data_IF_858439892979
#
_entry.id   IF_858439892979
#
_cell.length_a   1.000
_cell.length_b   1.000
_cell.length_c   1.000
_cell.angle_alpha   90.00
_cell.angle_beta   90.00
_cell.angle_gamma   90.00
#
_symmetry.space_group_name_H-M   'P 1'
#
loop_
_entity.id
_entity.type
_entity.pdbx_description
1 polymer ?
#
# COMPACT_ATOMS: atom_id res chain seq x y z
N UNK A 1 12.58 12.86 -9.72
CA UNK A 1 11.12 12.49 -9.92
C UNK A 1 10.55 11.82 -8.80
N UNK A 2 9.22 12.10 -8.39
CA UNK A 2 8.97 11.41 -7.44
C UNK A 2 7.25 11.07 -7.97
N UNK A 3 6.55 9.56 -7.09
CA UNK A 3 5.75 8.85 -8.11
C UNK A 3 4.51 9.87 -7.17
N UNK A 4 3.49 10.16 -8.35
CA UNK A 4 2.32 10.73 -7.69
C UNK A 4 1.49 9.88 -6.84
N UNK A 5 1.02 9.66 -5.86
CA UNK A 5 -0.12 9.16 -5.47
C UNK A 5 -1.26 9.45 -4.98
N UNK A 6 -2.47 9.10 -5.63
CA UNK A 6 -3.81 9.87 -4.74
C UNK A 6 -4.10 9.54 -3.39
N UNK A 7 -4.47 10.06 -2.80
CA UNK A 7 -4.75 9.72 -1.03
C UNK A 7 -5.33 8.01 -1.07
N UNK A 8 -6.00 7.47 -1.94
CA UNK A 8 -6.54 5.97 -1.59
C UNK A 8 -5.32 5.20 -1.56
N UNK A 9 -4.19 6.21 -2.54
CA UNK A 9 -2.83 5.12 -2.40
C UNK A 9 -1.59 5.16 -1.27
N UNK A 10 -1.77 6.55 -0.91
CA UNK A 10 -1.41 6.80 0.45
C UNK A 10 -1.25 6.26 1.59
N UNK A 11 -2.75 6.15 1.84
CA UNK A 11 -3.36 4.89 3.15
C UNK A 11 -2.58 4.19 2.74
N UNK A 12 -2.38 3.23 1.85
CA UNK A 12 -2.05 1.37 1.57
C UNK A 12 -0.15 1.85 2.06
N UNK A 13 0.17 3.02 1.09
CA UNK A 13 1.60 3.38 1.39
C UNK A 13 2.09 3.63 2.65
N UNK A 14 1.12 4.63 3.77
CA UNK A 14 1.92 4.83 5.01
C UNK A 14 1.46 4.07 6.16
N UNK A 15 0.99 2.53 5.82
CA UNK A 15 1.48 1.80 6.73
C UNK A 15 2.21 1.27 6.27
N UNK A 16 2.71 1.00 5.09
CA UNK A 16 4.16 0.03 4.62
C UNK A 16 5.41 0.77 5.25
N UNK A 17 5.29 2.13 5.15
CA UNK A 17 6.72 2.87 5.59
C UNK A 17 6.82 2.92 7.28
N UNK A 18 5.13 2.68 7.86
CA UNK A 18 5.30 2.59 9.01
C UNK A 18 5.90 1.37 9.77
N UNK A 19 5.34 0.35 9.23
CA UNK A 19 5.33 -0.97 9.74
C UNK A 19 6.23 -2.13 9.17
N UNK A 20 6.72 -1.62 7.83
CA UNK A 20 7.56 -2.18 6.96
C UNK A 20 6.89 -3.19 6.09
N UNK A 21 7.18 -4.75 6.23
CA UNK A 21 6.70 -5.55 5.49
C UNK A 21 5.48 -5.92 5.61
N UNK A 22 4.52 -6.35 4.74
CA UNK A 22 3.33 -6.37 5.81
C UNK A 22 2.82 -7.63 3.92
N UNK A 23 1.69 -8.64 4.58
CA UNK A 23 1.27 -9.05 3.82
C UNK A 23 -0.39 -8.05 3.06
N UNK A 24 -0.98 -8.48 2.13
CA UNK A 24 -2.07 -7.69 1.79
C UNK A 24 -3.50 -7.99 2.24
N UNK A 25 -3.00 -9.09 3.09
CA UNK A 25 -4.56 -9.60 4.12
C UNK A 25 -4.21 -8.42 5.27
N UNK A 26 -3.37 -8.38 5.67
CA UNK A 26 -2.87 -7.76 7.18
C UNK A 26 -2.99 -6.36 6.83
N UNK A 27 -3.16 -5.71 5.79
CA UNK A 27 -3.03 -4.39 5.15
C UNK A 27 -4.52 -4.29 4.96
N UNK A 28 -5.46 -5.33 4.43
CA UNK A 28 -6.84 -4.97 4.31
C UNK A 28 -7.25 -4.91 5.83
N UNK A 29 -7.30 -5.87 6.77
CA UNK A 29 -7.58 -5.63 7.91
C UNK A 29 -7.01 -4.55 8.66
N UNK A 30 -6.07 -3.86 8.85
CA UNK A 30 -5.58 -2.44 9.06
C UNK A 30 -6.61 -1.35 8.69
N UNK A 31 -6.77 -1.14 7.70
CA UNK A 31 -7.89 -0.39 7.10
C UNK A 31 -8.77 -0.71 6.96
N UNK A 32 -9.77 -1.75 7.03
CA UNK A 32 -11.02 -2.11 7.17
C UNK A 32 -11.41 -1.66 8.94
N UNK A 33 -10.35 -1.65 9.83
CA UNK A 33 -10.76 -1.70 11.30
C UNK A 33 -10.60 0.54 11.15
N UNK A 34 -9.52 0.83 10.09
CA UNK A 34 -9.21 2.22 10.81
C UNK A 34 -10.34 2.87 10.06
N UNK A 35 -10.46 2.73 8.63
CA UNK A 35 -11.18 3.52 7.93
C UNK A 35 -12.43 3.14 6.97
N UNK A 36 -12.95 1.87 7.36
CA UNK A 36 -13.91 0.54 7.06
C UNK A 36 -14.24 0.81 5.75
N UNK A 37 -12.70 0.78 4.87
CA UNK A 37 -12.57 -0.21 3.38
C UNK A 37 -12.75 -1.55 3.62
N UNK A 38 -13.58 -2.12 2.66
CA UNK A 38 -13.60 -3.52 2.16
C UNK A 38 -12.28 -3.69 1.94
N UNK A 39 -11.99 -5.16 1.82
CA UNK A 39 -11.61 -6.16 1.35
C UNK A 39 -10.89 -6.34 -0.12
N UNK A 40 -12.25 -5.68 -0.74
CA UNK A 40 -11.85 -5.57 -2.15
C UNK A 40 -11.72 -4.14 -2.50
N UNK A 41 -12.20 -3.25 -1.75
CA UNK A 41 -10.85 -2.17 -1.95
C UNK A 41 -9.79 -1.82 -1.82
N UNK A 42 -9.50 -2.30 -0.97
CA UNK A 42 -8.04 -2.72 -0.29
C UNK A 42 -6.75 -3.19 -1.33
N UNK A 43 -7.36 -4.32 -1.69
CA UNK A 43 -6.78 -5.08 -2.67
C UNK A 43 -6.50 -4.73 -4.13
N UNK A 44 -7.77 -3.86 -4.25
CA UNK A 44 -7.99 -2.94 -5.88
C UNK A 44 -6.58 -1.68 -5.83
N UNK A 45 -6.81 -1.11 -4.28
CA UNK A 45 -5.51 0.13 -4.39
C UNK A 45 -4.46 -0.51 -4.21
N UNK A 46 -4.20 -1.67 -3.89
CA UNK A 46 -2.56 -2.45 -3.50
C UNK A 46 -2.05 -2.46 -5.07
N UNK A 47 -3.32 -2.80 -5.70
CA UNK A 47 -2.79 -3.22 -7.40
C UNK A 47 -2.35 -2.07 -7.78
N UNK A 48 -2.93 -0.98 -7.72
CA UNK A 48 -2.24 -0.18 -8.28
C UNK A 48 -0.92 0.77 -7.57
N UNK A 49 -0.94 0.48 -6.64
CA UNK A 49 0.52 1.12 -6.13
C UNK A 49 1.89 0.31 -7.01
N UNK A 50 1.49 -1.28 -7.18
CA UNK A 50 2.08 -1.89 -7.29
C UNK A 50 2.45 -1.79 -9.17
N UNK A 51 1.53 -1.21 -9.62
CA UNK A 51 1.69 -0.83 -10.99
C UNK A 51 2.38 0.06 -11.58
N UNK A 52 2.41 1.09 -10.60
CA UNK A 52 2.72 2.75 -10.15
C UNK A 52 4.46 2.50 -9.81
N UNK A 53 4.37 0.98 -9.36
CA UNK A 53 5.96 1.29 -9.12
C UNK A 53 6.46 1.12 -7.44
N UNK A 54 5.10 1.98 -6.42
CA UNK A 54 5.27 1.97 -5.48
C UNK A 54 5.68 1.03 -5.07
N UNK A 55 4.65 -0.44 -4.87
CA UNK A 55 4.70 -1.54 -4.23
C UNK A 55 5.49 -2.60 -4.62
N UNK A 56 6.50 -3.19 -4.11
CA UNK A 56 6.55 -4.31 -4.46
C UNK A 56 5.41 -5.48 -3.93
N UNK A 57 5.35 -6.38 -4.92
CA UNK A 57 4.69 -7.95 -4.22
C UNK A 57 5.79 -9.12 -4.66
N UNK A 58 5.86 -10.40 -3.29
CA UNK A 58 6.12 -11.22 -3.52
C UNK A 58 5.94 -12.10 -2.49
N UNK A 59 6.06 -13.19 -3.11
CA UNK A 59 5.51 -14.51 -1.64
C UNK A 59 6.35 -14.73 -0.91
N UNK A 60 6.14 -15.86 -0.18
CA UNK A 60 4.14 -16.19 -0.20
C UNK A 60 3.29 -15.16 0.71
N UNK A 61 2.39 -15.38 0.65
CA UNK A 61 0.97 -14.82 0.97
C UNK A 61 0.75 -13.48 0.41
N UNK A 62 1.33 -13.28 -0.69
CA UNK A 62 0.67 -12.03 -1.56
C UNK A 62 1.56 -10.82 0.02
N UNK A 63 3.21 -10.52 0.16
CA UNK A 63 3.56 -9.79 0.78
C UNK A 63 3.74 -8.62 -0.01
N UNK A 64 3.61 -7.56 0.56
CA UNK A 64 3.98 -5.85 0.32
C UNK A 64 4.63 -5.09 0.89
N UNK A 65 6.03 -4.71 -0.02
CA UNK A 65 7.12 -3.84 0.88
C UNK A 65 6.42 -2.67 -0.47
N UNK A 66 7.27 -1.31 0.66
CA UNK A 66 7.39 0.12 0.14
C UNK A 66 8.38 -0.12 -1.11
N UNK A 67 8.50 0.39 -2.10
CA UNK A 67 9.44 0.52 -2.89
C UNK A 67 10.39 1.94 -3.07
N UNK A 68 9.39 2.54 -2.47
CA UNK A 68 9.89 4.29 -2.56
C UNK A 68 9.62 4.95 -1.11
N UNK A 69 10.14 6.04 -1.01
CA UNK A 69 10.27 6.48 0.63
C UNK A 69 9.09 7.86 0.40
N UNK A 70 9.14 7.92 2.18
CA UNK A 70 7.50 8.99 1.72
C UNK A 70 8.22 9.64 1.39
N UNK A 71 9.80 10.33 1.39
CA UNK A 71 10.13 11.47 0.58
C UNK A 71 9.85 11.16 -0.32
N UNK A 72 10.00 10.61 -1.42
CA UNK A 72 9.83 10.32 -2.77
C UNK A 72 8.50 10.13 -3.13
N UNK A 73 7.42 9.84 -2.55
CA UNK A 73 6.11 10.24 -2.66
C UNK A 73 5.87 11.27 -2.78
N UNK A 74 5.50 12.20 -3.21
CA UNK A 74 5.21 13.50 -3.29
C UNK A 74 4.34 13.88 -3.98
N UNK A 75 3.72 15.00 -3.48
CA UNK A 75 2.97 15.43 -4.10
C UNK A 75 3.12 16.62 -4.74
#
# INVERSE_FOLDING_TARGET
>A
MGIKLYDSELKVMEILWKEGELTAGHIAKILKEEIGWNRNTTYTVIKKCIEKGAVERFEPKFRCRALISKKDAQE
#
